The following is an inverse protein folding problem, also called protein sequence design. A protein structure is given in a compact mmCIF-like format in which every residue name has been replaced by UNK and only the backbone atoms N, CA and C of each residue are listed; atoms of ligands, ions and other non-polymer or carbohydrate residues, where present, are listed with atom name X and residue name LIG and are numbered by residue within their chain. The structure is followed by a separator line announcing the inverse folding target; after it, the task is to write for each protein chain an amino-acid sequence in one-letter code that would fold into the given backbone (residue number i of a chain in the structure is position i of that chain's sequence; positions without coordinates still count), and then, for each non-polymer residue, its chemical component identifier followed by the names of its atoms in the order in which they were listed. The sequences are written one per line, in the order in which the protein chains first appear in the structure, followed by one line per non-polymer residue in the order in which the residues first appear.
data_IF_665658462320
#
_entry.id   IF_665658462320
#
_cell.length_a   1.000
_cell.length_b   1.000
_cell.length_c   1.000
_cell.angle_alpha   90.00
_cell.angle_beta   90.00
_cell.angle_gamma   90.00
#
_symmetry.space_group_name_H-M   'P 1'
#
loop_
_entity.id
_entity.type
_entity.pdbx_description
1 polymer ?
#
# COMPACT_ATOMS: atom_id res chain seq x y z
N UNK A 1 -15.45 -2.04 -28.38
CA UNK A 1 -13.93 -1.72 -28.56
C UNK A 1 -13.59 -0.37 -28.65
N UNK A 2 -13.92 0.55 -30.08
CA UNK A 2 -13.18 1.81 -30.10
C UNK A 2 -13.74 2.62 -29.28
N UNK A 3 -14.98 2.80 -29.02
CA UNK A 3 -15.87 3.53 -27.82
C UNK A 3 -15.45 3.35 -26.30
N UNK A 4 -15.01 2.02 -25.95
CA UNK A 4 -14.58 1.89 -24.57
C UNK A 4 -13.33 2.61 -24.50
N UNK A 5 -12.09 2.03 -25.42
CA UNK A 5 -11.10 3.04 -25.57
C UNK A 5 -10.90 4.46 -25.29
N UNK A 6 -12.25 5.51 -26.17
CA UNK A 6 -12.37 6.40 -25.90
C UNK A 6 -12.84 7.35 -24.99
N UNK A 7 -14.14 6.33 -24.37
CA UNK A 7 -13.79 6.65 -22.54
C UNK A 7 -13.31 6.37 -22.24
N UNK A 8 -12.55 5.63 -21.88
CA UNK A 8 -11.46 5.35 -20.89
C UNK A 8 -10.29 6.85 -21.11
N UNK A 9 -9.78 6.55 -22.26
CA UNK A 9 -8.78 7.78 -22.06
C UNK A 9 -9.08 9.29 -22.31
N UNK A 10 -10.75 9.75 -22.50
CA UNK A 10 -11.11 10.73 -21.93
C UNK A 10 -11.52 10.65 -20.21
N UNK A 11 -11.76 9.72 -19.76
CA UNK A 11 -11.86 9.74 -18.46
C UNK A 11 -10.19 10.23 -17.64
N UNK A 12 -9.19 9.38 -18.39
CA UNK A 12 -8.08 9.20 -17.74
C UNK A 12 -7.52 10.99 -18.14
N UNK A 13 -7.89 11.79 -19.14
CA UNK A 13 -7.32 13.44 -19.07
C UNK A 13 -8.71 13.99 -17.98
N UNK A 14 -9.50 13.71 -18.26
CA UNK A 14 -10.77 14.26 -17.13
C UNK A 14 -10.20 14.09 -15.67
N UNK A 15 -9.36 12.85 -15.12
CA UNK A 15 -8.81 12.69 -13.90
C UNK A 15 -7.53 13.84 -13.65
N UNK A 16 -6.98 13.61 -15.24
CA UNK A 16 -5.62 14.60 -14.90
C UNK A 16 -5.74 16.33 -14.92
N UNK A 17 -7.13 16.58 -14.96
CA UNK A 17 -7.10 17.94 -15.20
C UNK A 17 -8.22 18.32 -13.95
N UNK A 18 -8.49 18.23 -13.28
CA UNK A 18 -9.30 18.25 -12.22
C UNK A 18 -8.42 18.39 -10.63
N UNK A 19 -7.11 17.42 -10.65
CA UNK A 19 -5.98 17.67 -9.10
C UNK A 19 -5.59 18.99 -9.45
N UNK A 20 -5.86 20.01 -8.41
CA UNK A 20 -4.95 20.58 -8.64
C UNK A 20 -3.58 20.59 -7.10
N UNK A 21 -4.22 19.26 -6.71
CA UNK A 21 -2.55 18.61 -5.92
C UNK A 21 -2.88 17.66 -5.94
N UNK A 22 -1.41 16.27 -5.54
CA UNK A 22 -1.45 15.46 -5.40
C UNK A 22 -2.34 14.24 -4.62
N UNK A 23 -2.68 13.39 -4.91
CA UNK A 23 -3.62 12.66 -4.10
C UNK A 23 -2.51 11.50 -3.52
N UNK A 24 -3.00 11.29 -2.21
CA UNK A 24 -2.17 10.18 -1.73
C UNK A 24 -3.41 8.98 -1.20
N UNK A 25 -3.10 7.93 -1.50
CA UNK A 25 -4.20 6.92 -1.00
C UNK A 25 -2.92 5.96 -0.16
N UNK A 26 -3.97 5.45 1.29
CA UNK A 26 -2.98 4.55 1.55
C UNK A 26 -3.89 3.32 2.11
N UNK A 27 -3.05 1.90 1.45
CA UNK A 27 -3.89 1.01 1.87
C UNK A 27 -3.93 -0.19 3.40
N UNK A 28 -4.72 -0.16 3.37
CA UNK A 28 -4.60 -0.86 4.89
C UNK A 28 -5.23 -2.43 4.71
N UNK A 29 -5.09 -3.31 5.96
CA UNK A 29 -5.90 -5.06 5.55
C UNK A 29 -4.61 -5.89 5.74
N UNK A 30 -5.29 -7.14 6.03
CA UNK A 30 -4.13 -8.00 6.31
C UNK A 30 -3.53 -8.51 5.45
N UNK A 31 -2.34 -9.30 5.81
CA UNK A 31 -1.34 -10.45 4.21
C UNK A 31 -2.48 -10.47 3.34
N UNK A 32 -1.77 -10.69 2.44
CA UNK A 32 -2.68 -11.67 1.12
C UNK A 32 -4.11 -10.99 0.67
N UNK A 33 -5.18 -9.80 1.21
CA UNK A 33 -5.89 -9.13 1.79
C UNK A 33 -6.38 -8.73 -0.58
N UNK A 34 -5.01 -8.37 -0.52
CA UNK A 34 -4.97 -8.11 -2.61
C UNK A 34 -4.50 -6.42 -2.64
N UNK A 35 -3.81 -5.94 -1.42
CA UNK A 35 -3.52 -4.55 -1.19
C UNK A 35 -2.48 -4.65 -2.49
N UNK A 36 -1.55 -5.25 -3.06
CA UNK A 36 -0.70 -4.82 -4.03
C UNK A 36 -1.48 -4.90 -5.34
N UNK A 37 -2.15 -6.11 -5.64
CA UNK A 37 -3.37 -5.75 -6.27
C UNK A 37 -3.74 -4.86 -6.73
N UNK A 38 -4.11 -3.96 -5.75
CA UNK A 38 -4.89 -3.07 -6.22
C UNK A 38 -4.08 -1.47 -6.21
N UNK A 39 -2.56 -1.31 -5.56
CA UNK A 39 -1.38 -0.79 -5.99
C UNK A 39 -1.63 -0.81 -7.45
N UNK A 40 -1.16 -2.00 -7.80
CA UNK A 40 -0.87 -2.92 -9.06
C UNK A 40 -1.89 -2.10 -9.88
N UNK A 41 -3.44 -1.53 -10.47
CA UNK A 41 -4.11 -1.42 -10.66
C UNK A 41 -4.13 0.32 -10.64
N UNK A 42 -3.74 1.02 -9.96
CA UNK A 42 -3.28 2.38 -9.91
C UNK A 42 -2.26 3.01 -10.10
N UNK A 43 -1.08 1.76 -10.19
CA UNK A 43 0.19 2.39 -11.18
C UNK A 43 -0.33 2.31 -12.23
N UNK A 44 -0.51 1.22 -12.44
CA UNK A 44 -1.18 1.05 -14.35
C UNK A 44 -2.22 1.34 -14.80
N UNK A 45 -2.77 2.25 -14.03
CA UNK A 45 -4.60 2.72 -14.82
C UNK A 45 -4.72 4.31 -14.47
N UNK A 46 -4.02 4.35 -13.11
CA UNK A 46 -4.21 5.98 -13.12
C UNK A 46 -2.97 6.30 -12.30
N UNK A 47 -1.74 6.04 -13.28
CA UNK A 47 -0.06 6.56 -13.00
C UNK A 47 0.08 7.21 -11.78
N UNK A 48 -0.55 6.26 -10.48
CA UNK A 48 0.57 6.37 -9.23
C UNK A 48 1.68 5.96 -8.88
N UNK A 49 2.44 6.59 -8.30
CA UNK A 49 3.77 6.44 -7.86
C UNK A 49 3.75 5.36 -6.39
N UNK A 50 4.31 4.05 -6.30
CA UNK A 50 4.12 3.22 -5.28
C UNK A 50 5.13 3.75 -3.94
N UNK A 51 4.55 3.91 -2.90
CA UNK A 51 5.57 3.80 -1.87
C UNK A 51 5.12 2.56 -0.40
N UNK A 52 5.94 2.38 0.24
CA UNK A 52 6.01 1.50 1.23
C UNK A 52 6.95 1.73 2.42
N UNK A 53 6.09 1.84 3.93
CA UNK A 53 6.98 1.85 5.00
C UNK A 53 7.74 0.79 5.19
N UNK A 54 7.96 -0.19 4.45
CA UNK A 54 9.15 -1.51 4.47
C UNK A 54 10.37 -0.91 3.26
N UNK A 55 9.98 -0.31 2.78
CA UNK A 55 11.04 -0.39 1.56
C UNK A 55 12.60 0.67 1.61
N UNK A 56 12.47 1.20 2.81
CA UNK A 56 13.92 1.81 3.27
C UNK A 56 14.42 0.68 3.96
N UNK A 57 14.03 0.12 4.71
CA UNK A 57 14.44 -0.84 5.52
C UNK A 57 14.91 -1.84 4.66
N UNK A 58 14.16 -2.87 4.07
CA UNK A 58 14.22 -3.78 3.32
C UNK A 58 15.99 -3.36 2.34
N UNK A 59 15.53 -2.04 1.51
CA UNK A 59 17.17 -1.50 1.28
C UNK A 59 17.94 -1.41 2.03
N UNK A 60 17.94 -0.84 3.39
CA UNK A 60 19.05 -1.31 3.55
C UNK A 60 19.59 -2.69 4.42
N UNK A 61 18.54 -3.45 4.63
CA UNK A 61 18.93 -5.04 5.10
C UNK A 61 19.62 -5.30 3.49
N UNK A 62 19.59 -5.24 2.56
CA UNK A 62 19.73 -5.68 1.10
C UNK A 62 21.18 -5.18 1.14
N UNK A 63 21.23 -4.27 1.41
CA UNK A 63 22.76 -3.62 0.73
C UNK A 63 23.80 -4.29 2.30
N UNK A 64 23.28 -4.34 3.45
CA UNK A 64 24.32 -4.18 4.67
C UNK A 64 24.54 -5.93 4.65
N UNK A 65 23.24 -6.75 4.63
CA UNK A 65 23.43 -8.04 4.09
C UNK A 65 23.59 -9.22 2.81
N UNK A 66 23.54 -8.37 2.13
CA UNK A 66 24.12 -8.72 0.89
C UNK A 66 22.43 -9.76 0.28
N UNK A 67 21.10 -9.34 0.62
CA UNK A 67 20.36 -10.20 0.17
C UNK A 67 20.19 -10.11 -0.61
N UNK A 68 19.59 -11.36 -1.50
CA UNK A 68 18.50 -10.96 -3.13
C UNK A 68 18.03 -10.81 -3.01
N UNK A 69 16.57 -10.08 -3.94
CA UNK A 69 15.44 -10.08 -4.54
C UNK A 69 14.09 -10.97 -4.22
N UNK A 70 14.79 -11.99 -3.61
CA UNK A 70 14.12 -13.02 -3.41
C UNK A 70 14.08 -13.34 -2.29
N UNK A 71 14.53 -12.95 -1.18
CA UNK A 71 15.02 -12.94 -0.32
C UNK A 71 14.45 -11.61 0.44
N UNK A 72 14.31 -10.70 -0.47
CA UNK A 72 13.27 -9.24 -0.12
C UNK A 72 11.61 -9.44 -0.64
N UNK A 73 11.16 -10.29 -1.40
CA UNK A 73 10.30 -9.70 -1.73
C UNK A 73 9.57 -11.62 -1.67
N UNK A 74 10.09 -12.45 -2.12
CA UNK A 74 9.25 -14.10 -1.55
C UNK A 74 9.04 -14.58 -0.58
N UNK A 75 7.58 -14.94 -0.48
CA UNK A 75 7.48 -15.62 0.81
C UNK A 75 8.19 -16.72 1.89
N UNK A 76 8.58 -17.14 1.01
CA UNK A 76 9.46 -18.95 1.70
C UNK A 76 10.78 -18.40 1.55
N UNK A 77 11.30 -17.69 0.47
CA UNK A 77 12.66 -17.16 1.09
C UNK A 77 12.88 -16.27 2.03
N UNK A 78 11.95 -15.17 2.57
CA UNK A 78 11.91 -14.49 3.42
C UNK A 78 11.97 -15.45 4.78
N UNK A 79 11.76 -16.37 4.89
CA UNK A 79 11.40 -17.20 6.35
C UNK A 79 12.81 -18.20 6.59
N UNK A 80 13.13 -18.29 5.19
CA UNK A 80 14.23 -19.11 4.95
C UNK A 80 15.97 -18.91 5.89
N UNK A 81 16.26 -19.65 6.68
CA UNK A 81 17.20 -18.95 7.37
C UNK A 81 18.56 -18.92 6.83
N UNK A 82 19.22 -17.66 6.46
CA UNK A 82 20.75 -17.92 5.86
C UNK A 82 21.78 -18.48 6.07
N UNK A 83 22.05 -19.55 5.51
CA UNK A 83 23.30 -20.09 6.12
C UNK A 83 24.55 -19.14 7.03
N UNK A 84 25.30 -17.67 6.53
CA UNK A 84 26.06 -17.09 6.56
C UNK A 84 25.55 -15.99 7.90
N UNK A 85 24.48 -16.02 7.62
CA UNK A 85 23.94 -15.35 8.51
C UNK A 85 23.58 -15.71 9.86
N UNK A 86 22.88 -17.27 9.84
CA UNK A 86 21.75 -17.77 10.90
C UNK A 86 20.83 -17.21 11.32
N UNK A 87 20.50 -16.52 10.21
CA UNK A 87 18.91 -15.76 10.59
C UNK A 87 18.14 -15.56 9.08
N UNK A 88 16.99 -15.68 9.18
CA UNK A 88 15.86 -15.38 8.25
C UNK A 88 16.23 -14.36 7.76
N UNK A 89 15.82 -13.71 6.42
CA UNK A 89 15.92 -12.26 6.17
C UNK A 89 14.84 -11.46 7.27
N UNK A 90 13.45 -12.78 7.74
CA UNK A 90 12.38 -11.54 8.60
C UNK A 90 12.78 -11.45 9.47
N UNK A 91 13.72 -12.30 10.24
CA UNK A 91 14.28 -11.80 11.58
C UNK A 91 14.99 -10.82 11.50
N UNK A 92 16.19 -10.67 10.55
CA UNK A 92 17.30 -9.65 10.15
C UNK A 92 16.02 -8.31 9.91
N UNK A 93 14.77 -8.27 8.88
CA UNK A 93 14.08 -7.03 9.14
C UNK A 93 13.42 -6.50 10.15
N UNK A 94 13.14 -7.55 10.97
CA UNK A 94 12.39 -7.13 12.49
C UNK A 94 13.37 -6.75 13.30
N UNK A 95 14.76 -7.21 13.36
CA UNK A 95 15.89 -6.51 14.39
C UNK A 95 16.57 -5.58 14.37
N UNK A 96 16.46 -4.94 12.99
CA UNK A 96 17.09 -3.65 12.45
C UNK A 96 16.15 -3.00 12.64
N UNK A 97 14.47 -3.15 12.19
CA UNK A 97 13.69 -2.25 12.32
C UNK A 97 13.41 -1.81 13.68
N UNK A 98 13.77 -2.61 14.38
CA UNK A 98 13.60 -2.22 16.20
C UNK A 98 14.70 -1.28 17.00
N UNK A 99 16.06 -2.16 15.96
CA UNK A 99 17.57 -0.91 16.26
C UNK A 99 16.98 0.07 15.42
N UNK A 100 16.50 0.96 14.53
CA UNK A 100 16.72 2.08 14.32
C UNK A 100 15.28 2.96 14.92
N UNK A 101 14.89 1.97 15.20
CA UNK A 101 13.18 2.91 15.95
C UNK A 101 14.06 3.83 17.33
N UNK A 102 15.30 2.87 17.87
CA UNK A 102 15.46 3.74 19.10
C UNK A 102 16.65 4.57 18.98
N UNK A 103 16.95 4.90 17.44
CA UNK A 103 17.17 6.66 17.29
C UNK A 103 16.32 7.26 17.16
N UNK A 104 15.01 7.10 16.12
CA UNK A 104 14.14 8.00 16.31
C UNK A 104 12.38 6.95 16.27
N UNK A 105 11.62 6.77 16.76
CA UNK A 105 10.55 6.27 17.09
C UNK A 105 9.83 6.11 16.23
N UNK A 106 9.69 7.27 15.03
CA UNK A 106 9.18 7.95 14.07
C UNK A 106 9.50 7.32 12.98
N UNK A 107 10.87 7.03 12.80
CA UNK A 107 11.86 6.65 11.59
C UNK A 107 11.61 6.35 10.07
N UNK A 108 10.77 5.41 10.04
CA UNK A 108 9.90 4.39 9.13
C UNK A 108 8.79 5.74 8.68
N UNK A 109 8.00 6.59 9.46
CA UNK A 109 7.08 7.32 9.26
C UNK A 109 7.79 8.19 8.17
N UNK A 110 8.69 9.55 9.08
CA UNK A 110 9.78 9.84 8.45
C UNK A 110 10.43 9.88 7.28
N UNK A 111 10.95 8.51 7.05
CA UNK A 111 11.36 7.98 5.59
C UNK A 111 10.81 7.76 4.44
N UNK A 112 9.22 7.36 4.54
CA UNK A 112 8.13 7.59 3.81
C UNK A 112 7.90 8.87 3.60
N UNK A 113 7.23 10.03 4.25
CA UNK A 113 7.09 11.10 4.74
C UNK A 113 8.01 11.82 3.34
N UNK A 114 9.43 11.47 3.58
CA UNK A 114 9.96 12.45 2.84
C UNK A 114 10.44 11.63 1.25
N UNK A 115 10.20 10.25 1.23
CA UNK A 115 9.81 9.74 -0.20
C UNK A 115 8.47 10.62 -1.05
N UNK A 116 7.69 10.80 0.18
CA UNK A 116 6.01 10.88 -0.49
C UNK A 116 6.43 12.63 -1.10
N UNK A 117 7.21 13.47 -0.52
CA UNK A 117 7.14 14.96 -0.34
C UNK A 117 7.76 15.32 -1.92
N UNK A 118 8.94 14.42 -1.94
CA UNK A 118 9.15 14.72 -3.58
C UNK A 118 8.47 14.18 -4.96
N UNK A 119 7.39 13.22 -4.95
CA UNK A 119 6.36 13.05 -5.83
C UNK A 119 5.24 14.04 -5.62
N UNK A 120 4.79 14.42 -4.58
CA UNK A 120 3.74 15.11 -4.33
C UNK A 120 4.53 16.23 -4.82
N UNK A 121 5.01 16.98 -4.78
CA UNK A 121 5.84 18.46 -5.12
C UNK A 121 6.43 18.32 -6.63
N UNK A 122 6.27 17.02 -7.37
CA UNK A 122 6.49 17.03 -8.74
C UNK A 122 4.56 16.49 -9.25
N UNK A 123 3.69 16.56 -8.75
CA UNK A 123 2.05 16.61 -8.63
C UNK A 123 2.01 15.23 -9.34
N UNK A 124 2.78 14.24 -8.33
CA UNK A 124 2.59 12.57 -8.83
C UNK A 124 2.22 12.56 -7.68
N UNK A 125 0.67 11.52 -8.30
CA UNK A 125 -0.28 10.80 -7.26
C UNK A 125 0.37 9.52 -6.71
N UNK A 126 -0.03 9.19 -5.08
CA UNK A 126 0.94 8.08 -4.59
C UNK A 126 -0.48 7.42 -3.62
N UNK A 127 0.54 5.87 -3.93
CA UNK A 127 -0.21 4.57 -2.92
C UNK A 127 0.81 3.95 -2.25
N UNK A 128 0.54 4.26 -0.81
CA UNK A 128 1.25 3.64 0.01
C UNK A 128 0.85 2.37 0.60
N UNK A 129 1.14 1.11 -0.05
CA UNK A 129 0.94 -0.14 0.27
C UNK A 129 0.18 -1.04 1.67
N UNK A 130 1.53 -0.59 2.53
CA UNK A 130 1.60 -1.58 3.93
C UNK A 130 1.58 -1.16 4.88
N UNK A 131 0.51 0.64 4.98
CA UNK A 131 0.20 1.05 6.01
C UNK A 131 -0.36 0.15 7.43
N UNK A 132 0.10 0.40 8.34
CA UNK A 132 -0.45 -1.02 9.38
C UNK A 132 -0.66 -0.49 10.75
N UNK A 133 0.16 1.07 11.35
CA UNK A 133 -0.02 1.36 12.11
C UNK A 133 -1.24 2.43 12.55
N UNK A 134 -1.66 3.20 13.21
CA UNK A 134 -2.67 4.19 13.46
C UNK A 134 -1.53 5.51 12.90
N UNK A 135 -0.52 5.67 13.70
CA UNK A 135 0.06 6.46 14.03
C UNK A 135 1.03 6.84 12.30
N UNK A 136 1.06 5.54 11.42
CA UNK A 136 1.16 6.06 9.91
C UNK A 136 0.58 6.69 9.51
N UNK A 137 -0.85 5.68 9.57
CA UNK A 137 -2.29 6.75 8.43
C UNK A 137 -2.63 8.19 8.88
N UNK A 138 -2.23 8.32 10.25
CA UNK A 138 -2.10 9.95 11.16
C UNK A 138 -1.81 10.43 10.01
N UNK A 139 -0.19 10.61 10.52
CA UNK A 139 0.97 10.97 9.62
C UNK A 139 0.90 11.43 8.08
N UNK A 140 0.10 10.48 7.79
CA UNK A 140 -0.48 10.84 6.50
C UNK A 140 -1.19 11.64 5.92
N UNK A 141 -2.23 11.43 6.56
CA UNK A 141 -3.72 12.66 7.39
C UNK A 141 -3.06 13.91 7.12
N UNK A 142 -2.46 13.95 8.29
CA UNK A 142 -2.00 15.36 8.66
C UNK A 142 -1.45 16.10 7.93
N UNK A 143 -0.47 15.30 6.45
CA UNK A 143 0.65 15.97 5.88
C UNK A 143 -0.64 15.94 4.75
N UNK A 144 -0.95 15.04 4.63
CA UNK A 144 -1.43 15.15 2.45
C UNK A 144 -3.04 14.89 2.69
N UNK A 145 -3.75 15.03 3.71
CA UNK A 145 -5.38 14.63 3.99
C UNK A 145 -5.59 13.41 2.90
N UNK A 146 -4.52 12.66 3.54
CA UNK A 146 -4.30 11.31 2.84
C UNK A 146 -5.61 10.47 2.56
N UNK A 147 -5.99 9.76 1.56
CA UNK A 147 -7.29 8.61 1.47
C UNK A 147 -7.08 7.51 2.31
N UNK A 148 -7.66 7.14 3.32
CA UNK A 148 -7.60 4.99 3.72
C UNK A 148 -8.75 4.67 3.12
N UNK A 149 -7.55 3.36 2.54
CA UNK A 149 -8.60 2.44 1.76
C UNK A 149 -8.29 0.97 2.33
N UNK A 150 -9.53 0.46 3.29
CA UNK A 150 -9.41 -0.68 3.57
C UNK A 150 -9.56 -1.88 2.63
N UNK A 151 -9.15 -2.86 2.62
CA UNK A 151 -8.70 -4.09 1.93
C UNK A 151 -8.95 -5.42 2.29
N UNK A 152 -10.33 -6.07 2.41
CA UNK A 152 -10.67 -7.09 2.89
C UNK A 152 -10.99 -8.28 1.89
N UNK A 153 -11.11 -9.55 2.58
CA UNK A 153 -11.59 -10.60 1.49
C UNK A 153 -12.98 -11.00 2.06
N UNK A 154 -13.89 -11.22 1.28
CA UNK A 154 -14.86 -12.40 2.16
C UNK A 154 -14.64 -13.31 2.31
N UNK A 155 -14.69 -13.72 3.68
CA UNK A 155 -14.70 -15.62 4.44
C UNK A 155 -16.00 -16.01 3.64
N UNK A 156 -15.49 -16.63 2.97
CA UNK A 156 -16.84 -17.98 2.28
C UNK A 156 -17.59 -18.86 3.35
N UNK A 157 -17.28 -18.26 4.76
CA UNK A 157 -18.05 -19.74 5.40
C UNK A 157 -19.47 -19.01 6.03
N UNK A 158 -19.87 -18.07 5.94
CA UNK A 158 -21.07 -17.17 6.53
C UNK A 158 -22.27 -16.46 5.71
N UNK A 159 -21.98 -16.61 4.33
CA UNK A 159 -23.06 -15.18 3.31
C UNK A 159 -23.04 -14.47 3.99
N UNK A 160 -22.66 -13.71 5.07
CA UNK A 160 -22.07 -11.90 5.12
C UNK A 160 -20.98 -11.85 4.87
N UNK A 161 -20.95 -11.23 3.78
CA UNK A 161 -19.37 -10.17 3.39
C UNK A 161 -19.12 -9.24 4.53
N UNK A 162 -18.60 -10.43 5.98
CA UNK A 162 -17.49 -9.23 6.69
C UNK A 162 -16.35 -9.36 6.08
N UNK A 163 -15.45 -8.02 5.64
CA UNK A 163 -14.21 -7.79 5.20
C UNK A 163 -13.44 -7.77 6.16
N UNK A 164 -13.46 -8.21 7.36
CA UNK A 164 -12.78 -8.80 8.46
C UNK A 164 -12.26 -9.99 9.00
N UNK A 165 -10.90 -9.56 8.88
CA UNK A 165 -9.77 -10.92 9.03
C UNK A 165 -9.43 -10.21 10.68
N UNK A 166 -9.79 -11.08 11.82
CA UNK A 166 -9.49 -11.17 13.18
C UNK A 166 -8.07 -11.86 13.84
N UNK A 167 -7.11 -11.01 12.67
CA UNK A 167 -5.77 -11.66 13.63
C UNK A 167 -4.78 -10.14 13.62
N UNK A 168 -5.13 -9.24 13.13
CA UNK A 168 -4.35 -7.78 13.13
C UNK A 168 -4.99 -6.68 14.16
N UNK A 169 -4.64 -6.90 15.42
CA UNK A 169 -5.66 -5.98 16.41
C UNK A 169 -5.45 -4.24 16.17
N UNK A 170 -4.07 -4.11 15.53
CA UNK A 170 -3.89 -2.37 15.13
C UNK A 170 -4.31 -2.02 13.76
N UNK A 171 -4.16 -2.76 13.29
CA UNK A 171 -4.97 -2.45 11.83
C UNK A 171 -6.44 -2.08 11.40
N UNK A 172 -7.11 -2.60 12.79
CA UNK A 172 -8.43 -2.46 12.89
C UNK A 172 -9.07 -1.26 13.99
N UNK A 173 -7.86 -0.71 14.53
CA UNK A 173 -8.75 0.89 14.82
C UNK A 173 -8.10 1.69 13.80
N UNK A 174 -7.64 1.62 12.84
CA UNK A 174 -7.25 3.00 11.83
C UNK A 174 -8.90 2.70 11.26
N UNK A 175 -9.28 3.89 10.96
CA UNK A 175 -9.84 4.36 10.13
C UNK A 175 -10.15 4.68 9.19
N UNK A 176 -10.97 3.70 8.16
CA UNK A 176 -10.50 3.85 6.89
C UNK A 176 -11.69 4.70 6.25
N UNK A 177 -11.80 5.57 5.01
CA UNK A 177 -12.59 6.29 4.27
C UNK A 177 -13.38 5.67 3.38
N UNK A 178 -12.64 4.60 3.04
CA UNK A 178 -13.64 3.10 1.79
C UNK A 178 -12.63 2.08 2.39
N UNK A 179 -13.92 1.00 1.41
CA UNK A 179 -13.38 -0.73 1.77
C UNK A 179 -13.72 -0.88 0.60
N UNK A 180 -12.75 -1.54 0.06
CA UNK A 180 -12.30 -2.26 -0.94
C UNK A 180 -12.73 -4.15 -0.89
N UNK A 181 -13.54 -4.85 -1.12
CA UNK A 181 -13.48 -5.66 -0.92
C UNK A 181 -13.20 -7.18 -2.24
N UNK A 182 -11.77 -7.41 -2.29
CA UNK A 182 -11.11 -8.89 -3.05
C UNK A 182 -12.16 -9.96 -2.73
N UNK A 183 -12.88 -10.31 -3.38
CA UNK A 183 -14.22 -11.09 -3.43
C UNK A 183 -13.88 -11.74 -5.07
N UNK A 184 -13.40 -11.37 -5.61
CA UNK A 184 -13.72 -11.98 -7.07
C UNK A 184 -12.71 -12.09 -8.00
N UNK A 185 -12.56 -11.84 -9.13
CA UNK A 185 -11.54 -12.16 -10.17
C UNK A 185 -10.52 -10.45 -10.38
N UNK A 186 -9.47 -11.06 -11.16
CA UNK A 186 -8.86 -9.86 -11.00
C UNK A 186 -9.66 -8.29 -12.11
N UNK A 187 -10.49 -8.59 -13.14
CA UNK A 187 -11.47 -7.87 -13.81
C UNK A 187 -12.01 -7.03 -12.44
N UNK A 188 -12.95 -8.08 -11.86
CA UNK A 188 -13.72 -7.81 -10.75
C UNK A 188 -12.66 -6.64 -10.32
N UNK A 189 -11.71 -6.86 -9.35
CA UNK A 189 -11.15 -5.90 -8.50
C UNK A 189 -10.62 -4.51 -9.48
N UNK A 190 -10.50 -4.64 -10.19
CA UNK A 190 -10.44 -3.53 -11.14
C UNK A 190 -11.62 -2.65 -11.52
N UNK A 191 -12.78 -3.38 -11.76
CA UNK A 191 -14.01 -2.39 -12.17
C UNK A 191 -14.45 -1.71 -10.29
N UNK A 192 -13.87 -2.29 -9.13
CA UNK A 192 -14.65 -2.02 -7.95
C UNK A 192 -12.98 -0.65 -7.79
N UNK A 193 -11.91 -0.37 -8.24
CA UNK A 193 -10.74 0.21 -8.13
C UNK A 193 -11.17 1.71 -8.91
N UNK A 194 -11.88 0.94 -10.26
CA UNK A 194 -11.93 2.47 -11.00
C UNK A 194 -13.69 3.20 -10.33
N UNK A 195 -14.48 2.24 -9.72
CA UNK A 195 -15.58 3.06 -9.20
C UNK A 195 -14.92 4.06 -8.05
N UNK A 196 -14.19 3.10 -7.06
CA UNK A 196 -13.59 3.89 -5.73
C UNK A 196 -12.67 5.04 -6.51
N UNK A 197 -12.15 5.08 -7.62
CA UNK A 197 -11.43 6.28 -7.75
C UNK A 197 -12.62 7.64 -8.47
N UNK A 198 -13.54 7.24 -8.86
CA UNK A 198 -14.51 8.39 -9.18
C UNK A 198 -15.02 8.81 -8.12
N UNK A 199 -15.23 7.74 -6.79
CA UNK A 199 -15.88 8.40 -5.86
C UNK A 199 -15.34 9.10 -4.97
N UNK A 200 -14.24 8.91 -5.12
CA UNK A 200 -12.73 9.66 -4.04
C UNK A 200 -12.55 11.44 -4.99
N UNK A 201 -12.91 11.19 -6.62
CA UNK A 201 -12.55 12.50 -6.92
C UNK A 201 -13.73 13.19 -6.99
N UNK A 202 -15.35 12.93 -6.76
CA UNK A 202 -16.17 13.55 -6.64
C UNK A 202 -16.65 13.66 -5.20
N UNK A 203 -15.68 13.25 -4.78
CA UNK A 203 -15.78 13.76 -2.77
C UNK A 203 -15.09 15.13 -2.07
#
# INVERSE_FOLDING_TARGET
MKFEYIRTNLFEQTLHKIHTMALVVALVGPAGAGKDSIADVLTKQFDFERLAFADPLKKACQEVFQLSDAQLHDREEKERTDPFWHRSPRELFQEIGTLLKTIDEDIWVSSLLRQADALVANKKDVVVTDCRYANEAQALRDKYTAIIVRVGRADNTAGTVHCEHTSETEQHSINADFTVCNDGTLEDLKRKVSALMLEIIDS
#
